data_IF_480227211873
#
_entry.id   IF_480227211873
#
_cell.length_a   1.000
_cell.length_b   1.000
_cell.length_c   1.000
_cell.angle_alpha   90.00
_cell.angle_beta   90.00
_cell.angle_gamma   90.00
#
_symmetry.space_group_name_H-M   'P 1'
#
loop_
_entity.id
_entity.type
_entity.pdbx_description
1 polymer ?
#
# COMPACT_ATOMS: atom_id res chain seq x y z
N UNK A 1 -21.04 -40.22 13.51
CA UNK A 1 -20.51 -39.20 12.58
C UNK A 1 -19.66 -38.51 13.58
N UNK A 2 -18.26 -38.21 13.31
CA UNK A 2 -17.67 -37.17 14.61
C UNK A 2 -17.59 -36.11 13.52
N UNK A 3 -17.78 -35.17 14.16
CA UNK A 3 -17.60 -33.62 13.20
C UNK A 3 -16.22 -33.21 13.05
N UNK A 4 -15.79 -33.01 12.00
CA UNK A 4 -14.21 -32.64 11.24
C UNK A 4 -13.85 -30.77 12.33
N UNK A 5 -14.69 -30.73 12.60
CA UNK A 5 -14.41 -28.95 12.77
C UNK A 5 -13.90 -28.85 14.61
N UNK A 6 -13.96 -29.37 14.83
CA UNK A 6 -13.12 -29.54 16.68
C UNK A 6 -11.96 -29.14 16.85
N UNK A 7 -11.37 -29.35 15.78
CA UNK A 7 -9.70 -28.89 16.01
C UNK A 7 -9.45 -27.47 15.67
N UNK A 8 -10.61 -26.78 15.34
CA UNK A 8 -10.49 -25.06 15.57
C UNK A 8 -11.04 -24.27 16.40
N UNK A 9 -11.71 -25.31 17.68
CA UNK A 9 -12.50 -24.75 18.56
C UNK A 9 -11.99 -24.14 19.73
N UNK A 10 -10.09 -24.78 19.85
CA UNK A 10 -9.18 -24.40 21.04
C UNK A 10 -8.01 -23.15 20.15
N UNK A 11 -8.37 -22.32 19.31
CA UNK A 11 -7.51 -21.48 18.90
C UNK A 11 -7.87 -19.59 18.73
N UNK A 12 -9.25 -19.59 19.59
CA UNK A 12 -9.75 -18.83 20.67
C UNK A 12 -9.43 -18.83 22.10
N UNK A 13 -7.95 -18.97 22.28
CA UNK A 13 -7.77 -18.97 23.50
C UNK A 13 -7.21 -17.02 24.02
N UNK A 14 -8.05 -16.68 24.44
CA UNK A 14 -8.09 -15.19 24.60
C UNK A 14 -6.79 -14.58 25.33
N UNK A 15 -6.52 -13.82 24.50
CA UNK A 15 -5.06 -13.12 25.36
C UNK A 15 -5.27 -12.45 26.74
N UNK A 16 -5.07 -13.18 27.47
CA UNK A 16 -4.84 -12.37 29.09
C UNK A 16 -4.25 -10.44 28.78
N UNK A 17 -5.23 -9.80 29.71
CA UNK A 17 -5.01 -8.58 29.58
C UNK A 17 -3.76 -8.16 29.98
N UNK A 18 -3.50 -6.73 28.82
CA UNK A 18 -2.30 -6.42 28.75
C UNK A 18 -2.27 -5.87 29.65
N UNK A 19 -1.47 -5.69 30.49
CA UNK A 19 -0.81 -4.76 31.57
C UNK A 19 -0.52 -3.33 31.26
N UNK A 20 -1.55 -2.41 31.67
CA UNK A 20 -1.50 -0.78 31.22
C UNK A 20 -0.12 -0.62 30.84
N UNK A 21 0.39 -0.06 29.29
CA UNK A 21 1.44 0.74 29.48
C UNK A 21 1.59 2.08 30.12
N UNK A 22 2.40 1.76 30.93
CA UNK A 22 3.30 2.97 31.62
C UNK A 22 4.22 3.63 30.75
N UNK A 23 3.30 5.28 30.58
CA UNK A 23 4.01 6.13 29.55
C UNK A 23 4.10 6.02 27.95
N UNK A 24 4.26 6.94 27.36
CA UNK A 24 4.66 6.89 26.15
C UNK A 24 6.05 6.73 25.72
N UNK A 25 6.55 5.95 25.70
CA UNK A 25 7.99 5.55 24.46
C UNK A 25 7.58 6.53 23.66
N UNK A 26 8.25 7.73 23.33
CA UNK A 26 8.75 8.46 21.95
C UNK A 26 9.51 7.65 21.05
N UNK A 27 8.10 6.67 20.27
CA UNK A 27 8.66 6.26 19.12
C UNK A 27 8.80 7.10 18.12
N UNK A 28 9.49 7.80 17.75
CA UNK A 28 10.23 9.19 17.18
C UNK A 28 9.56 8.62 15.49
N UNK A 29 8.61 9.53 15.09
CA UNK A 29 7.76 9.76 13.84
C UNK A 29 9.18 9.27 12.96
N UNK A 30 8.34 8.33 11.77
CA UNK A 30 8.66 8.56 9.96
C UNK A 30 9.76 8.62 9.92
N UNK A 31 11.16 9.40 9.83
CA UNK A 31 11.92 10.12 9.38
C UNK A 31 13.22 9.01 9.34
N UNK A 32 13.03 8.20 10.10
CA UNK A 32 14.51 6.87 10.06
C UNK A 32 14.82 6.52 8.61
N UNK A 33 13.48 5.68 8.15
CA UNK A 33 13.90 5.45 6.44
C UNK A 33 13.96 6.13 5.69
N UNK A 34 13.07 7.54 5.66
CA UNK A 34 13.44 9.02 4.57
C UNK A 34 15.10 9.21 4.32
N UNK A 35 15.59 9.03 5.64
CA UNK A 35 16.91 9.38 5.92
C UNK A 35 18.08 8.09 5.20
N UNK A 36 17.62 6.44 5.08
CA UNK A 36 18.57 6.13 4.51
C UNK A 36 18.50 5.97 2.41
N UNK A 37 17.32 6.47 2.70
CA UNK A 37 16.71 6.83 1.13
C UNK A 37 17.83 8.01 0.32
N UNK A 38 17.81 9.21 1.20
CA UNK A 38 18.87 10.19 0.88
C UNK A 38 20.41 9.88 1.07
N UNK A 39 20.95 8.86 1.40
CA UNK A 39 21.91 8.27 1.59
C UNK A 39 22.63 7.29 0.31
N UNK A 40 21.61 6.84 -0.37
CA UNK A 40 22.32 6.65 -1.54
C UNK A 40 22.39 7.37 -3.16
N UNK A 41 22.34 8.90 -2.54
CA UNK A 41 22.66 9.66 -3.50
C UNK A 41 23.61 10.54 -3.65
N UNK A 42 24.21 10.38 -2.66
CA UNK A 42 25.78 11.28 -2.67
C UNK A 42 26.78 10.57 -2.39
N UNK A 43 28.08 10.54 -2.98
CA UNK A 43 29.01 10.11 -2.40
C UNK A 43 29.55 10.44 -1.22
N UNK A 44 29.37 9.55 -0.23
CA UNK A 44 29.56 9.74 1.12
C UNK A 44 31.35 9.37 1.10
N UNK A 45 31.87 10.33 0.92
CA UNK A 45 33.60 9.80 1.53
C UNK A 45 33.07 9.78 3.10
N UNK A 46 32.68 8.95 3.84
CA UNK A 46 32.88 8.28 5.08
C UNK A 46 34.03 8.60 5.92
N UNK A 47 34.46 9.74 6.20
CA UNK A 47 35.36 10.19 6.99
C UNK A 47 35.34 9.20 8.52
N UNK A 48 36.00 8.32 8.39
CA UNK A 48 36.19 7.18 9.90
C UNK A 48 36.67 8.13 10.67
N UNK A 49 36.38 8.49 11.50
CA UNK A 49 37.73 9.16 12.19
C UNK A 49 39.21 8.16 12.25
N UNK A 50 40.23 8.61 12.08
CA UNK A 50 41.49 8.00 11.67
C UNK A 50 41.99 7.53 12.70
N UNK A 51 41.60 7.42 14.18
CA UNK A 51 41.92 7.31 15.54
C UNK A 51 41.57 5.88 15.69
N UNK A 52 40.73 5.28 14.54
CA UNK A 52 40.45 3.80 14.31
C UNK A 52 40.73 3.15 13.43
N UNK A 53 41.84 3.88 12.19
CA UNK A 53 42.65 3.38 11.41
C UNK A 53 43.64 2.64 11.71
N UNK A 54 44.15 3.40 12.64
CA UNK A 54 46.16 3.25 13.13
C UNK A 54 46.12 2.19 13.42
N UNK A 55 45.29 0.75 13.73
CA UNK A 55 45.20 -0.62 14.03
C UNK A 55 46.13 -1.03 12.74
N UNK A 56 44.94 -0.79 11.76
CA UNK A 56 44.75 -0.51 10.29
C UNK A 56 46.16 -0.69 9.55
N UNK A 57 46.88 0.35 10.07
CA UNK A 57 48.00 0.76 9.17
C UNK A 57 49.14 -0.05 9.23
N UNK A 58 49.33 -0.68 7.79
CA UNK A 58 50.44 -1.49 8.07
C UNK A 58 50.23 -3.06 7.24
N UNK A 59 48.47 -3.28 7.98
CA UNK A 59 48.15 -4.36 7.08
C UNK A 59 47.89 -4.50 5.63
N UNK A 60 48.84 -6.07 5.05
CA UNK A 60 47.99 -5.27 3.09
C UNK A 60 46.42 -5.18 3.02
N UNK A 61 46.13 -4.45 2.69
CA UNK A 61 44.32 -4.54 2.31
C UNK A 61 44.25 -6.40 1.81
N UNK A 62 43.26 -6.58 2.38
CA UNK A 62 42.59 -7.96 2.37
C UNK A 62 41.63 -7.43 1.20
N UNK A 63 42.58 -8.52 -0.25
CA UNK A 63 42.13 -8.69 -1.40
C UNK A 63 40.71 -9.29 -1.36
N UNK A 64 39.43 -8.55 -1.45
CA UNK A 64 38.45 -9.19 -1.61
C UNK A 64 38.56 -10.13 -2.76
N UNK A 65 37.54 -11.34 -2.88
CA UNK A 65 38.08 -11.87 -4.47
C UNK A 65 37.23 -10.77 -5.12
N UNK A 66 37.37 -11.24 -6.64
CA UNK A 66 36.43 -10.21 -7.47
C UNK A 66 35.38 -10.69 -7.15
N UNK A 67 34.22 -10.32 -7.33
CA UNK A 67 32.77 -10.40 -7.20
C UNK A 67 33.02 -11.13 -8.62
N UNK A 68 32.38 -12.57 -7.90
CA UNK A 68 32.28 -13.62 -8.73
C UNK A 68 30.91 -12.94 -9.57
N UNK A 69 30.95 -12.77 -11.09
CA UNK A 69 29.95 -12.71 -11.86
C UNK A 69 29.34 -13.74 -12.22
N UNK A 70 28.31 -14.04 -11.58
CA UNK A 70 27.33 -15.49 -11.71
C UNK A 70 27.20 -15.72 -9.91
N UNK A 71 25.95 -16.28 -10.43
CA UNK A 71 25.97 -17.36 -8.63
C UNK A 71 27.13 -17.72 -7.79
N UNK A 72 27.41 -17.60 -6.63
CA UNK A 72 28.43 -18.24 -6.23
C UNK A 72 27.71 -19.54 -5.53
N UNK A 73 28.12 -20.85 -6.11
CA UNK A 73 27.49 -22.13 -6.19
C UNK A 73 28.60 -22.37 -5.22
N UNK A 74 27.88 -23.03 -3.92
CA UNK A 74 28.47 -23.85 -3.31
C UNK A 74 28.01 -25.28 -3.06
N UNK A 75 28.92 -26.21 -3.76
CA UNK A 75 29.14 -27.28 -4.03
C UNK A 75 28.34 -28.00 -3.19
N UNK A 76 27.28 -29.47 -3.74
CA UNK A 76 26.73 -30.03 -2.89
C UNK A 76 27.47 -31.37 -2.92
N UNK A 77 27.41 -32.32 -2.08
CA UNK A 77 27.69 -33.32 -1.73
C UNK A 77 27.40 -34.50 -2.65
N UNK A 78 28.05 -35.61 -3.34
CA UNK A 78 27.14 -36.15 -4.22
C UNK A 78 26.82 -37.67 -3.47
N UNK A 79 27.38 -37.73 -2.08
CA UNK A 79 26.92 -38.70 -1.16
C UNK A 79 26.32 -38.74 -0.11
N UNK A 80 26.12 -37.61 0.53
CA UNK A 80 25.62 -37.37 1.25
C UNK A 80 24.31 -35.80 0.93
N UNK A 81 24.25 -35.23 0.20
CA UNK A 81 23.70 -34.35 -0.38
C UNK A 81 23.84 -33.32 0.39
N UNK A 82 24.96 -32.81 1.13
CA UNK A 82 25.27 -31.68 1.80
C UNK A 82 25.64 -30.35 1.24
N UNK A 83 25.23 -29.62 1.33
CA UNK A 83 25.61 -28.31 0.92
C UNK A 83 26.64 -27.52 1.62
N UNK A 84 28.22 -27.12 0.96
CA UNK A 84 29.73 -27.45 1.61
C UNK A 84 29.64 -26.05 1.27
N UNK A 85 30.95 -25.06 2.13
CA UNK A 85 31.93 -24.18 1.46
C UNK A 85 32.29 -24.50 0.28
N UNK A 86 32.28 -23.15 -0.74
CA UNK A 86 33.11 -22.36 -1.79
C UNK A 86 34.48 -23.45 -2.22
N UNK A 87 35.50 -23.55 -1.08
CA UNK A 87 36.69 -23.39 -0.97
C UNK A 87 36.67 -24.74 0.36
N UNK A 88 35.98 -25.31 0.37
CA UNK A 88 35.97 -26.90 1.28
C UNK A 88 36.81 -28.23 0.35
N UNK A 89 37.40 -28.56 0.61
CA UNK A 89 38.11 -29.61 -0.18
C UNK A 89 36.99 -30.86 0.42
N UNK A 90 36.48 -30.82 1.28
CA UNK A 90 36.22 -32.23 1.92
C UNK A 90 34.87 -31.85 2.34
N UNK A 91 34.12 -32.99 2.36
CA UNK A 91 33.00 -32.66 2.93
C UNK A 91 32.58 -32.47 4.33
N UNK A 92 31.90 -31.45 4.67
CA UNK A 92 31.69 -31.25 6.36
C UNK A 92 31.01 -32.26 7.61
N UNK A 93 30.09 -32.89 6.55
CA UNK A 93 29.36 -33.93 6.88
C UNK A 93 29.74 -35.18 7.05
N UNK A 94 29.95 -35.77 5.32
CA UNK A 94 30.62 -37.39 5.52
C UNK A 94 31.82 -37.19 5.36
N UNK A 95 33.27 -36.56 5.03
CA UNK A 95 33.97 -36.44 5.08
C UNK A 95 34.80 -36.32 3.71
N UNK A 96 33.55 -37.00 2.89
CA UNK A 96 34.50 -37.15 1.16
C UNK A 96 34.77 -36.11 0.47
N UNK A 97 35.69 -36.74 -0.26
CA UNK A 97 36.42 -35.73 -1.09
C UNK A 97 35.83 -35.09 -2.24
N UNK A 98 35.60 -33.67 -2.28
CA UNK A 98 34.84 -32.74 -2.98
C UNK A 98 35.67 -32.54 -4.18
N UNK A 99 37.13 -32.41 -4.14
CA UNK A 99 38.01 -32.29 -5.54
C UNK A 99 37.49 -33.12 -6.79
N UNK A 100 37.26 -34.77 -6.30
CA UNK A 100 37.22 -35.44 -7.13
C UNK A 100 36.51 -35.01 -8.91
N UNK A 101 36.77 -35.58 -9.89
CA UNK A 101 36.18 -35.44 -11.23
C UNK A 101 35.11 -35.93 -11.48
N UNK A 102 34.18 -36.75 -10.75
CA UNK A 102 33.09 -37.33 -11.01
C UNK A 102 31.67 -36.27 -9.73
N UNK A 103 32.42 -35.89 -8.49
CA UNK A 103 32.00 -34.59 -8.08
C UNK A 103 31.41 -33.96 -8.59
N UNK A 104 33.04 -33.03 -9.44
CA UNK A 104 32.92 -31.52 -10.05
C UNK A 104 31.64 -32.26 -11.32
N UNK A 105 31.84 -33.09 -11.98
CA UNK A 105 30.48 -33.55 -13.17
C UNK A 105 29.30 -33.77 -12.17
N UNK A 106 29.21 -34.49 -11.11
CA UNK A 106 27.84 -33.51 -10.27
C UNK A 106 27.46 -32.65 -10.30
N UNK A 107 28.02 -31.79 -9.76
CA UNK A 107 28.11 -29.97 -9.56
C UNK A 107 27.48 -29.49 -10.92
N UNK A 108 28.34 -30.05 -11.50
CA UNK A 108 27.94 -29.35 -12.89
C UNK A 108 26.36 -29.63 -13.87
N UNK A 109 26.28 -31.10 -13.40
CA UNK A 109 25.42 -31.33 -13.99
C UNK A 109 24.03 -31.16 -13.10
N UNK A 110 23.91 -30.68 -11.75
CA UNK A 110 23.21 -29.93 -10.64
C UNK A 110 23.22 -28.46 -11.16
N UNK A 111 24.10 -28.18 -11.94
CA UNK A 111 23.94 -26.41 -12.04
C UNK A 111 23.46 -26.43 -13.00
N UNK A 112 23.31 -26.83 -13.89
CA UNK A 112 22.68 -27.30 -15.79
C UNK A 112 21.14 -27.52 -15.24
N UNK A 113 20.68 -28.25 -14.97
CA UNK A 113 19.63 -28.16 -13.81
C UNK A 113 18.82 -26.87 -13.57
N UNK A 114 19.56 -26.51 -12.27
CA UNK A 114 18.81 -25.27 -11.81
C UNK A 114 19.08 -24.13 -12.39
N UNK A 115 19.98 -23.93 -13.51
CA UNK A 115 19.63 -22.54 -14.87
C UNK A 115 18.72 -23.15 -15.50
N UNK A 116 18.33 -24.19 -16.05
CA UNK A 116 17.39 -24.24 -16.85
C UNK A 116 15.56 -24.26 -15.97
N UNK A 117 15.63 -24.55 -14.91
CA UNK A 117 14.52 -24.62 -14.13
C UNK A 117 14.15 -22.48 -13.71
N UNK A 118 15.80 -22.54 -13.34
CA UNK A 118 15.74 -20.46 -13.56
C UNK A 118 14.93 -20.14 -14.89
N UNK A 119 15.31 -20.05 -15.76
CA UNK A 119 15.16 -19.96 -17.10
C UNK A 119 13.52 -20.25 -17.34
N UNK A 120 13.03 -21.28 -17.01
CA UNK A 120 12.02 -21.77 -17.69
C UNK A 120 10.60 -20.65 -16.07
N UNK A 121 11.24 -20.85 -14.82
CA UNK A 121 10.64 -19.77 -13.82
C UNK A 121 10.43 -18.47 -14.23
N UNK A 122 11.39 -18.07 -14.95
CA UNK A 122 11.61 -16.54 -15.15
C UNK A 122 10.76 -15.77 -16.92
N UNK A 123 10.28 -17.29 -17.79
CA UNK A 123 9.72 -16.92 -18.61
C UNK A 123 8.40 -16.69 -17.84
N UNK A 124 7.96 -17.91 -17.29
CA UNK A 124 6.43 -18.07 -16.67
C UNK A 124 6.04 -16.87 -15.86
N UNK A 125 6.72 -16.04 -14.94
CA UNK A 125 6.87 -14.90 -14.08
C UNK A 125 6.42 -13.97 -15.40
N UNK A 126 7.56 -13.76 -16.36
CA UNK A 126 7.31 -12.78 -17.28
C UNK A 126 5.72 -12.60 -18.43
N UNK A 127 5.44 -14.04 -18.26
CA UNK A 127 4.49 -14.32 -18.78
C UNK A 127 3.36 -13.70 -17.95
N UNK A 128 2.96 -14.15 -16.94
CA UNK A 128 2.00 -13.58 -15.92
C UNK A 128 2.09 -12.56 -15.65
N UNK A 129 3.42 -11.54 -15.46
CA UNK A 129 3.02 -10.16 -15.62
C UNK A 129 2.49 -9.29 -17.05
N UNK A 130 2.75 -9.90 -18.15
CA UNK A 130 1.89 -9.78 -19.17
C UNK A 130 0.68 -10.00 -18.79
N UNK A 131 -0.07 -10.80 -18.48
CA UNK A 131 -1.58 -11.63 -18.44
C UNK A 131 -1.91 -10.16 -17.63
N UNK A 132 -1.44 -9.84 -15.76
CA UNK A 132 -1.91 -9.14 -15.10
C UNK A 132 -2.09 -7.65 -15.68
N UNK A 133 -0.95 -7.22 -16.56
CA UNK A 133 -0.65 -5.62 -17.40
C UNK A 133 -2.21 -5.68 -18.65
N UNK A 134 -2.27 -6.71 -19.27
CA UNK A 134 -3.35 -6.71 -20.12
C UNK A 134 -4.51 -6.76 -19.65
N UNK A 135 -4.87 -7.27 -18.35
CA UNK A 135 -5.83 -7.24 -17.49
C UNK A 135 -6.23 -6.29 -17.10
N UNK A 136 -5.13 -5.11 -16.17
CA UNK A 136 -5.48 -4.02 -15.91
C UNK A 136 -5.81 -3.12 -16.78
N UNK A 137 -5.13 -3.24 -17.89
CA UNK A 137 -5.43 -2.28 -18.89
C UNK A 137 -6.89 -2.36 -19.93
N UNK A 138 -7.36 -3.46 -19.82
CA UNK A 138 -8.98 -4.02 -19.99
C UNK A 138 -9.71 -3.34 -19.01
N UNK A 139 -9.86 -3.82 -17.67
CA UNK A 139 -10.27 -3.26 -16.71
C UNK A 139 -10.32 -1.34 -16.53
N UNK A 140 -9.50 -1.06 -16.84
CA UNK A 140 -9.18 0.77 -16.87
C UNK A 140 -9.99 1.14 -18.15
N UNK A 141 -9.67 0.70 -18.85
CA UNK A 141 -10.86 1.12 -20.41
C UNK A 141 -12.23 0.76 -20.12
N UNK A 142 -12.49 -0.52 -19.07
CA UNK A 142 -13.98 -0.45 -18.82
C UNK A 142 -14.56 0.53 -18.15
N UNK A 143 -13.72 0.92 -17.21
CA UNK A 143 -13.98 1.71 -16.27
C UNK A 143 -14.29 3.25 -17.24
N UNK A 144 -13.17 3.48 -17.69
CA UNK A 144 -13.50 4.85 -18.38
C UNK A 144 -14.37 5.04 -19.36
N UNK A 145 -14.80 3.93 -19.97
CA UNK A 145 -16.05 3.43 -20.71
C UNK A 145 -17.14 3.80 -20.15
N UNK A 146 -17.40 3.24 -18.80
CA UNK A 146 -18.44 3.16 -18.27
C UNK A 146 -18.77 4.91 -17.42
N UNK A 147 -17.37 5.25 -17.27
CA UNK A 147 -17.77 6.85 -16.56
C UNK A 147 -17.96 8.10 -17.70
N UNK A 148 -17.60 7.85 -19.00
CA UNK A 148 -18.41 8.05 -20.61
C UNK A 148 -19.70 7.88 -20.53
N UNK A 149 -20.71 6.52 -20.31
CA UNK A 149 -21.90 6.32 -20.79
C UNK A 149 -22.22 7.42 -19.40
N UNK A 150 -21.51 7.54 -18.04
CA UNK A 150 -22.68 7.93 -17.04
C UNK A 150 -22.01 9.38 -17.24
N UNK A 151 -21.32 10.33 -17.70
CA UNK A 151 -20.94 11.23 -18.23
C UNK A 151 -22.33 11.80 -19.15
N UNK A 152 -22.42 11.45 -20.32
CA UNK A 152 -23.49 11.06 -21.47
C UNK A 152 -25.32 10.88 -20.74
N UNK A 153 -25.05 10.07 -19.93
CA UNK A 153 -26.94 10.15 -19.56
C UNK A 153 -27.38 11.74 -18.76
N UNK A 154 -28.50 11.83 -19.70
CA UNK A 154 -29.13 12.61 -19.31
C UNK A 154 -30.05 13.33 -17.92
N UNK A 155 -29.53 12.15 -17.22
CA UNK A 155 -30.36 12.45 -15.68
C UNK A 155 -29.14 12.23 -14.94
N UNK A 156 -28.29 12.09 -15.01
CA UNK A 156 -26.54 12.12 -14.09
C UNK A 156 -26.50 13.47 -14.20
N UNK A 157 -26.70 14.23 -14.68
CA UNK A 157 -25.52 15.84 -14.80
C UNK A 157 -26.10 16.79 -13.34
N UNK A 158 -27.58 15.87 -12.95
CA UNK A 158 -27.92 16.66 -11.99
C UNK A 158 -27.59 16.48 -10.14
N UNK A 159 -26.95 14.98 -10.23
CA UNK A 159 -26.79 14.31 -9.01
C UNK A 159 -25.24 14.97 -8.44
N UNK A 160 -23.94 15.25 -9.08
CA UNK A 160 -22.89 15.86 -8.60
C UNK A 160 -23.08 17.61 -8.36
N UNK A 161 -23.88 18.20 -9.16
CA UNK A 161 -24.27 19.88 -9.14
C UNK A 161 -24.78 19.95 -7.93
N UNK A 162 -26.01 19.37 -7.02
CA UNK A 162 -26.49 19.56 -6.12
C UNK A 162 -25.64 19.41 -4.80
N UNK A 163 -24.64 18.59 -5.17
CA UNK A 163 -24.04 18.47 -3.99
C UNK A 163 -22.96 19.64 -3.34
N UNK A 164 -23.03 20.62 -4.06
CA UNK A 164 -21.81 21.82 -3.72
C UNK A 164 -22.69 22.26 -2.81
N UNK A 165 -23.57 22.26 -2.49
CA UNK A 165 -23.94 23.20 -1.16
C UNK A 165 -23.91 22.47 -0.07
N UNK A 166 -23.69 22.82 1.28
CA UNK A 166 -23.67 21.84 2.68
C UNK A 166 -25.08 21.60 2.80
N UNK A 167 -26.27 22.46 2.37
CA UNK A 167 -27.83 21.67 2.81
C UNK A 167 -27.79 20.96 2.40
N UNK A 168 -27.69 20.87 0.58
CA UNK A 168 -27.47 19.23 -0.05
C UNK A 168 -27.04 18.06 0.78
N UNK A 169 -25.84 18.90 0.96
CA UNK A 169 -24.62 17.46 1.56
C UNK A 169 -25.44 16.94 2.75
N UNK A 170 -25.93 17.39 3.72
CA UNK A 170 -26.49 17.39 4.60
C UNK A 170 -28.22 16.30 4.18
N UNK A 171 -28.79 16.95 3.28
CA UNK A 171 -29.92 16.06 2.86
C UNK A 171 -29.01 14.64 2.47
N UNK A 172 -28.43 14.55 1.79
CA UNK A 172 -27.39 13.40 1.27
C UNK A 172 -27.90 12.26 2.23
N UNK A 173 -27.43 12.55 3.37
CA UNK A 173 -27.57 11.04 4.39
C UNK A 173 -29.00 10.57 4.49
N UNK A 174 -29.98 11.00 4.16
CA UNK A 174 -31.07 10.34 4.04
C UNK A 174 -31.70 9.65 2.70
N UNK A 175 -31.42 8.48 2.99
CA UNK A 175 -31.77 7.24 2.13
C UNK A 175 -32.85 7.48 1.46
N UNK A 176 -34.08 7.95 2.32
CA UNK A 176 -35.69 7.53 1.72
C UNK A 176 -35.76 9.29 0.93
N UNK A 177 -35.99 9.03 0.19
CA UNK A 177 -36.45 10.25 -1.28
C UNK A 177 -37.52 11.35 -0.57
N UNK A 178 -38.84 10.85 -0.08
CA UNK A 178 -39.96 11.76 0.33
C UNK A 178 -39.28 12.29 1.35
N UNK A 179 -38.93 11.43 2.11
CA UNK A 179 -38.36 12.03 3.62
C UNK A 179 -37.98 13.27 3.28
N UNK A 180 -37.09 13.14 2.29
CA UNK A 180 -36.08 14.50 1.84
C UNK A 180 -37.23 15.91 1.63
N UNK A 181 -38.00 15.32 1.13
CA UNK A 181 -38.60 16.28 0.44
C UNK A 181 -39.39 17.08 1.12
N UNK A 182 -40.26 15.98 2.34
CA UNK A 182 -40.94 16.66 3.39
C UNK A 182 -39.85 18.10 4.42
N UNK A 183 -38.59 17.13 4.65
CA UNK A 183 -37.86 17.95 5.42
C UNK A 183 -37.63 19.31 4.62
N UNK A 184 -37.00 19.16 3.52
CA UNK A 184 -36.78 20.41 2.37
C UNK A 184 -38.15 21.55 2.40
N UNK A 185 -39.26 20.84 2.46
CA UNK A 185 -40.57 21.66 2.34
C UNK A 185 -40.87 22.11 3.75
N UNK A 186 -40.44 21.17 5.07
CA UNK A 186 -40.71 22.05 6.21
C UNK A 186 -39.62 22.92 6.48
N UNK A 187 -38.33 22.81 6.06
CA UNK A 187 -37.46 24.25 5.99
C UNK A 187 -37.93 25.19 5.49
N UNK A 188 -38.28 25.44 4.57
CA UNK A 188 -39.24 26.28 3.58
C UNK A 188 -40.78 27.11 4.77
N UNK A 189 -41.32 26.02 4.86
CA UNK A 189 -42.74 26.42 5.73
C UNK A 189 -42.33 26.67 6.94
N UNK A 190 -41.36 26.71 7.87
CA UNK A 190 -41.04 27.24 9.21
C UNK A 190 -40.92 28.99 8.71
N UNK A 191 -40.14 29.04 8.09
CA UNK A 191 -40.23 31.21 7.83
C UNK A 191 -40.81 31.72 7.62
N UNK A 192 -42.05 30.68 6.75
CA UNK A 192 -42.80 31.60 5.67
C UNK A 192 -43.97 31.35 6.54
N UNK A 193 -44.30 30.47 7.58
CA UNK A 193 -45.14 30.69 8.71
C UNK A 193 -44.97 32.09 9.93
N UNK A 194 -43.52 32.21 10.41
CA UNK A 194 -43.17 33.46 11.02
C UNK A 194 -43.95 34.17 10.27
N UNK A 195 -43.42 34.23 9.31
CA UNK A 195 -43.41 35.69 8.55
C UNK A 195 -44.88 35.95 8.18
N UNK A 196 -45.46 35.75 8.47
CA UNK A 196 -47.42 35.39 8.37
C UNK A 196 -48.15 35.61 9.63
N UNK A 197 -47.84 34.92 10.38
CA UNK A 197 -48.42 34.78 12.13
C UNK A 197 -47.53 36.37 12.43
N UNK A 198 -45.99 36.25 12.48
CA UNK A 198 -45.17 37.23 13.09
C UNK A 198 -45.40 38.94 13.35
N UNK A 199 -45.59 39.30 14.57
CA UNK A 199 -45.33 40.55 14.43
C UNK A 199 -43.95 41.55 13.84
N UNK A 200 -43.52 42.33 14.20
CA UNK A 200 -42.50 43.11 13.55
C UNK A 200 -41.64 42.60 13.74
N UNK A 201 -40.91 42.19 15.03
CA UNK A 201 -39.83 40.93 15.35
C UNK A 201 -40.18 39.28 14.38
N UNK A 202 -41.11 39.23 14.77
CA UNK A 202 -41.15 37.73 13.92
C UNK A 202 -40.87 38.03 12.60
N UNK A 203 -41.20 38.89 11.94
CA UNK A 203 -40.57 39.37 10.42
C UNK A 203 -39.31 39.29 10.06
N UNK A 204 -38.51 40.05 10.91
CA UNK A 204 -37.47 39.99 11.33
C UNK A 204 -36.35 38.71 11.39
N UNK A 205 -36.76 37.79 12.05
CA UNK A 205 -36.53 36.30 12.53
C UNK A 205 -36.87 35.49 10.84
N UNK A 206 -37.82 35.78 10.37
CA UNK A 206 -38.65 35.13 9.06
C UNK A 206 -36.99 35.62 8.04
N UNK A 207 -36.71 37.22 7.87
CA UNK A 207 -36.00 37.05 7.15
C UNK A 207 -34.34 36.71 7.32
N UNK A 208 -34.16 36.70 9.03
CA UNK A 208 -32.83 35.74 8.82
C UNK A 208 -32.68 34.56 8.78
N UNK A 209 -33.42 33.89 8.96
CA UNK A 209 -33.52 32.20 9.01
C UNK A 209 -34.04 32.10 7.20
N UNK A 210 -34.33 32.90 6.48
CA UNK A 210 -34.69 33.04 5.27
C UNK A 210 -33.55 33.18 4.60
N UNK A 211 -32.37 34.38 4.96
CA UNK A 211 -30.94 34.61 4.47
C UNK A 211 -30.18 33.11 4.55
N UNK A 212 -30.19 32.27 5.86
CA UNK A 212 -29.63 31.21 6.18
C UNK A 212 -29.36 30.23 5.33
N UNK A 213 -31.13 29.64 4.99
CA UNK A 213 -31.19 28.35 3.96
C UNK A 213 -31.12 29.29 2.23
N UNK A 214 -31.29 30.24 1.82
CA UNK A 214 -30.10 30.82 0.94
C UNK A 214 -28.92 30.31 0.82
N UNK A 215 -28.30 30.74 1.63
CA UNK A 215 -26.80 30.36 1.57
C UNK A 215 -26.24 28.84 2.05
N UNK A 216 -27.50 28.11 2.67
CA UNK A 216 -27.42 26.53 2.46
C UNK A 216 -27.53 26.33 1.41
N UNK A 217 -28.49 26.51 0.38
CA UNK A 217 -29.18 25.83 -0.25
C UNK A 217 -28.87 26.66 -2.14
N UNK A 218 -28.15 27.65 -1.97
CA UNK A 218 -28.09 28.40 -3.28
C UNK A 218 -27.08 28.04 -3.47
N UNK A 219 -26.52 27.56 -4.48
CA UNK A 219 -24.97 27.40 -5.09
C UNK A 219 -24.27 28.74 -5.08
N UNK A 220 -23.30 29.38 -4.22
CA UNK A 220 -22.27 30.12 -4.66
C UNK A 220 -21.62 29.83 -5.51
N UNK A 221 -21.80 30.28 -6.94
CA UNK A 221 -21.57 29.89 -8.14
C UNK A 221 -19.74 30.50 -7.65
N UNK A 222 -19.10 29.42 -7.38
CA UNK A 222 -17.34 30.33 -6.76
C UNK A 222 -17.01 29.86 -8.61
N UNK A 223 -17.04 30.08 -9.66
CA UNK A 223 -16.31 30.34 -10.83
C UNK A 223 -15.56 31.56 -11.26
N UNK A 224 -14.00 30.97 -10.79
CA UNK A 224 -12.90 32.15 -10.49
C UNK A 224 -12.09 31.79 -9.80
N UNK A 225 -11.20 30.49 -9.47
CA UNK A 225 -10.02 30.16 -9.34
C UNK A 225 -9.58 29.18 -9.58
N UNK A 226 -9.46 28.71 -10.44
CA UNK A 226 -8.12 27.46 -10.87
C UNK A 226 -7.91 27.38 -12.68
N UNK A 227 -7.26 28.43 -12.84
CA UNK A 227 -7.08 29.43 -14.29
C UNK A 227 -6.02 29.44 -14.14
N UNK A 228 -4.45 29.20 -13.41
CA UNK A 228 -3.22 30.11 -14.04
C UNK A 228 -2.28 28.74 -13.10
#
# INVERSE_FOLDING_TARGET
MTSKFSRFLHLERSRGERPKPEEPSQLQSGSRFEALARRGEAPQASEVPETHLERFRGEAPLALAPEASGEEHFPRCGRCESENGRYDDTCTVCGADLNTPQQREYNERLRQSRQSEAQAQAQAHAEWRQQQEAQQKQEEAERAALKEKLRNEPWGRGGHELESTPGMWLLGFIPIRWVRWAIAGALCLVPFVIALTGGRDGRRLAAGLGIILVFLFLPFNSKGRNGL
#
